data_IF_853895113873
#
_entry.id   IF_853895113873
#
_cell.length_a   1.000
_cell.length_b   1.000
_cell.length_c   1.000
_cell.angle_alpha   90.00
_cell.angle_beta   90.00
_cell.angle_gamma   90.00
#
_symmetry.space_group_name_H-M   'P 1'
#
loop_
_entity.id
_entity.type
_entity.pdbx_description
1 polymer ?
#
# COMPACT_ATOMS: atom_id res chain seq x y z
N UNK A 1 19.47 17.56 -4.71
CA UNK A 1 18.69 16.85 -3.79
C UNK A 1 17.51 16.26 -4.78
N UNK A 2 17.16 15.41 -5.03
CA UNK A 2 15.47 14.93 -5.80
C UNK A 2 14.50 14.83 -4.31
N UNK A 3 13.41 15.11 -5.07
CA UNK A 3 11.86 15.33 -4.67
C UNK A 3 11.35 13.60 -4.90
N UNK A 4 11.26 12.85 -3.65
CA UNK A 4 10.12 11.65 -3.55
C UNK A 4 9.28 11.96 -2.80
N UNK A 5 8.67 10.32 -2.42
CA UNK A 5 7.38 10.11 -1.62
C UNK A 5 7.84 9.13 -1.00
N UNK A 6 7.48 9.00 0.22
CA UNK A 6 7.56 7.85 1.11
C UNK A 6 6.17 6.73 0.74
N UNK A 7 6.71 5.40 0.75
CA UNK A 7 5.17 4.53 1.00
C UNK A 7 4.71 4.79 -0.40
N UNK A 8 5.17 4.89 -1.94
CA UNK A 8 4.19 5.96 -3.01
C UNK A 8 3.48 5.11 -3.45
N UNK A 9 3.37 4.06 -3.35
CA UNK A 9 2.24 2.84 -3.83
C UNK A 9 0.58 3.42 -2.71
N UNK A 10 1.30 3.53 -1.54
CA UNK A 10 0.13 3.45 -0.39
C UNK A 10 -1.27 4.30 -0.74
N UNK A 11 -2.73 3.97 -0.38
CA UNK A 11 -3.71 3.88 -0.53
C UNK A 11 -4.33 3.91 0.78
N UNK A 12 -5.37 4.63 1.14
CA UNK A 12 -6.36 4.93 2.04
C UNK A 12 -6.55 2.75 2.74
N UNK A 13 -6.30 2.99 3.83
CA UNK A 13 -7.27 1.90 4.45
C UNK A 13 -8.60 1.76 4.68
N UNK A 14 -9.34 0.62 4.76
CA UNK A 14 -10.70 0.46 4.35
C UNK A 14 -11.25 1.00 5.95
N UNK A 15 -12.51 2.09 5.54
CA UNK A 15 -12.99 2.57 6.90
C UNK A 15 -12.97 2.11 8.16
N UNK A 16 -13.37 0.62 8.03
CA UNK A 16 -14.03 -0.35 8.97
C UNK A 16 -12.64 -0.92 9.84
N UNK A 17 -11.62 -0.81 9.12
CA UNK A 17 -10.13 -1.31 9.86
C UNK A 17 -9.56 -0.02 10.63
N UNK A 18 -9.78 1.02 9.86
CA UNK A 18 -9.36 2.47 10.32
C UNK A 18 -10.05 2.95 11.46
N UNK A 19 -11.40 2.82 11.04
CA UNK A 19 -12.08 3.09 12.81
C UNK A 19 -11.95 2.08 13.91
N UNK A 20 -11.40 0.56 13.66
CA UNK A 20 -11.12 -0.16 14.48
C UNK A 20 -9.54 0.19 14.81
N UNK A 21 -8.90 0.62 14.13
CA UNK A 21 -7.52 1.00 14.72
C UNK A 21 -7.97 1.94 16.02
N UNK A 22 -8.59 3.46 14.90
CA UNK A 22 -8.86 4.42 15.84
C UNK A 22 -9.15 4.17 17.28
N UNK A 23 -10.44 3.20 17.77
CA UNK A 23 -10.85 2.74 18.76
C UNK A 23 -9.68 2.45 19.72
N UNK A 24 -8.64 1.48 19.26
CA UNK A 24 -7.57 0.54 19.82
C UNK A 24 -6.85 1.39 20.05
N UNK A 25 -5.83 2.52 19.16
CA UNK A 25 -5.34 3.29 19.23
C UNK A 25 -5.04 4.77 18.43
N UNK A 26 -5.52 5.60 18.75
CA UNK A 26 -5.69 7.07 17.90
C UNK A 26 -4.50 7.58 17.54
N UNK A 27 -3.43 7.63 17.76
CA UNK A 27 -2.18 7.95 17.67
C UNK A 27 -1.45 7.32 16.38
N UNK A 28 -1.58 5.98 16.86
CA UNK A 28 -1.86 4.58 15.23
C UNK A 28 -2.33 4.92 14.72
N UNK A 29 -3.72 5.27 14.53
CA UNK A 29 -4.66 5.51 13.64
C UNK A 29 -4.15 6.51 12.77
N UNK A 30 -3.78 8.04 13.22
CA UNK A 30 -3.63 9.56 12.77
C UNK A 30 -1.99 9.20 12.37
N UNK A 31 -1.41 8.14 12.30
CA UNK A 31 -0.15 8.19 11.90
C UNK A 31 -0.03 7.04 10.13
N UNK A 32 -0.69 6.29 10.59
CA UNK A 32 -1.32 5.40 9.51
C UNK A 32 -2.65 6.41 8.06
N UNK A 33 -3.12 7.35 8.58
CA UNK A 33 -4.43 7.72 7.87
C UNK A 33 -3.87 8.61 6.76
N UNK A 34 -3.31 8.68 6.11
CA UNK A 34 -2.44 8.92 5.05
C UNK A 34 -2.71 8.27 3.66
N UNK A 35 -2.32 8.78 2.31
CA UNK A 35 -2.65 8.11 1.19
C UNK A 35 -2.30 8.88 0.08
N UNK A 36 -1.60 8.13 -0.66
CA UNK A 36 -0.64 8.85 -2.12
C UNK A 36 -1.76 8.79 -3.31
N UNK A 37 -1.47 9.62 -4.11
CA UNK A 37 -1.96 9.69 -5.58
C UNK A 37 -1.16 8.53 -6.30
N UNK A 38 -1.98 7.51 -7.52
CA UNK A 38 -1.33 7.11 -8.63
C UNK A 38 0.09 7.54 -8.68
N UNK A 39 0.98 6.50 -9.09
CA UNK A 39 2.51 6.84 -9.65
C UNK A 39 2.59 7.86 -10.27
N UNK A 40 2.21 7.49 -11.34
CA UNK A 40 1.84 8.56 -12.31
C UNK A 40 1.67 10.18 -12.06
N UNK A 41 0.67 9.98 -11.33
CA UNK A 41 0.34 11.51 -11.15
C UNK A 41 1.34 12.44 -9.82
N UNK A 42 2.48 11.39 -9.22
CA UNK A 42 3.28 11.60 -8.38
C UNK A 42 4.26 12.10 -8.85
N UNK A 43 4.75 11.48 -10.13
CA UNK A 43 5.77 12.01 -11.08
C UNK A 43 5.52 13.03 -11.74
N UNK A 44 4.09 13.63 -12.51
CA UNK A 44 3.55 14.29 -13.06
C UNK A 44 3.95 15.74 -12.12
N UNK A 45 3.53 15.44 -11.29
CA UNK A 45 3.70 16.47 -10.30
C UNK A 45 5.22 16.75 -8.80
N UNK A 46 6.01 15.95 -10.34
CA UNK A 46 7.41 16.68 -10.17
C UNK A 46 8.08 15.80 -8.84
N UNK A 47 7.69 14.64 -8.98
CA UNK A 47 8.46 13.45 -7.84
C UNK A 47 9.46 12.80 -9.00
N UNK A 48 10.55 12.34 -8.27
CA UNK A 48 11.71 11.65 -9.25
C UNK A 48 12.25 10.52 -8.35
N UNK A 49 11.97 10.84 -7.17
CA UNK A 49 12.08 9.05 -6.34
C UNK A 49 11.17 8.54 -5.89
N UNK A 50 10.75 7.20 -6.01
CA UNK A 50 9.79 6.86 -5.61
C UNK A 50 10.26 5.44 -4.61
N UNK A 51 9.45 4.74 -3.75
CA UNK A 51 9.59 3.76 -2.59
C UNK A 51 8.43 2.41 -2.58
N UNK A 52 8.91 1.57 -3.18
CA UNK A 52 7.74 0.49 -2.92
C UNK A 52 8.73 -0.95 -2.22
N UNK A 53 7.13 -1.29 -1.25
CA UNK A 53 7.66 -2.24 -0.37
C UNK A 53 7.50 -3.56 -0.78
N UNK A 54 8.14 -4.42 -1.06
CA UNK A 54 8.22 -6.04 -1.81
C UNK A 54 7.72 -6.88 -0.13
N UNK A 55 6.49 -7.46 -0.71
CA UNK A 55 6.50 -8.81 -0.06
C UNK A 55 6.48 -10.02 -0.87
N UNK A 56 7.26 -11.22 -0.86
CA UNK A 56 7.40 -12.36 -1.35
C UNK A 56 6.36 -13.53 -1.30
N UNK A 57 5.59 -13.93 -2.32
CA UNK A 57 4.48 -14.67 -2.41
C UNK A 57 4.81 -15.93 -3.15
N UNK A 58 5.74 -16.67 -2.73
CA UNK A 58 6.02 -17.94 -4.03
C UNK A 58 4.85 -18.68 -4.19
N UNK A 59 3.46 -18.72 -3.61
CA UNK A 59 2.36 -19.45 -3.71
C UNK A 59 0.90 -18.71 -4.76
N UNK A 60 1.19 -17.17 -4.13
CA UNK A 60 -0.03 -16.51 -4.10
C UNK A 60 -0.99 -16.79 -3.28
N UNK A 61 -1.75 -15.78 -3.07
CA UNK A 61 -3.14 -15.64 -2.11
C UNK A 61 -2.52 -14.55 -0.91
N UNK A 62 -1.27 -14.82 -0.57
CA UNK A 62 -1.06 -15.22 1.00
C UNK A 62 -0.92 -13.54 1.73
N UNK A 63 -1.30 -12.49 0.75
CA UNK A 63 -1.30 -10.71 1.12
C UNK A 63 -2.52 -10.96 0.45
N UNK A 64 -3.07 -11.20 -0.18
CA UNK A 64 -4.48 -10.84 -0.98
C UNK A 64 -5.61 -10.59 -0.31
N UNK A 65 -5.55 -10.52 1.31
CA UNK A 65 -6.63 -9.72 2.00
C UNK A 65 -7.57 -8.29 1.82
N UNK A 66 -8.65 -8.11 1.40
CA UNK A 66 -8.79 -7.43 1.27
C UNK A 66 -9.17 -6.68 -0.23
N UNK A 67 -8.35 -7.34 -0.95
CA UNK A 67 -8.20 -7.15 -2.45
C UNK A 67 -9.35 -8.16 -3.16
N UNK A 68 -9.69 -7.73 -4.25
CA UNK A 68 -10.73 -8.66 -5.01
C UNK A 68 -9.72 -8.75 -6.32
N UNK A 69 -8.82 -8.18 -6.59
CA UNK A 69 -7.56 -8.27 -7.62
C UNK A 69 -7.45 -9.97 -8.03
N UNK A 70 -7.58 -10.37 -8.85
CA UNK A 70 -6.60 -11.79 -9.15
C UNK A 70 -5.57 -11.77 -9.07
N UNK A 71 -4.69 -10.32 -9.34
CA UNK A 71 -3.62 -10.70 -9.47
C UNK A 71 -2.78 -10.71 -7.91
N UNK A 72 -3.86 -10.60 -6.98
CA UNK A 72 -3.23 -10.67 -5.89
C UNK A 72 -3.15 -12.61 -5.33
N UNK A 73 -3.43 -13.21 -6.40
CA UNK A 73 -4.10 -14.88 -6.39
C UNK A 73 -2.89 -15.39 -6.76
N UNK A 74 -1.78 -14.76 -7.53
CA UNK A 74 -0.20 -15.39 -8.38
C UNK A 74 0.47 -15.54 -7.75
N UNK A 75 1.49 -16.40 -7.74
CA UNK A 75 2.71 -16.44 -7.81
C UNK A 75 3.23 -15.02 -7.50
N UNK A 76 4.45 -14.71 -6.62
CA UNK A 76 5.18 -13.57 -7.15
C UNK A 76 4.89 -12.67 -5.74
N UNK A 77 5.42 -11.32 -6.33
CA UNK A 77 5.90 -10.08 -5.65
C UNK A 77 4.59 -9.36 -5.43
N UNK A 78 4.65 -8.98 -3.91
CA UNK A 78 2.96 -8.08 -4.12
C UNK A 78 3.41 -6.59 -3.16
N UNK A 79 3.08 -5.72 -3.52
CA UNK A 79 3.66 -4.07 -2.83
C UNK A 79 2.55 -3.72 -1.70
N UNK A 80 3.15 -3.90 -0.63
CA UNK A 80 2.30 -3.26 0.50
C UNK A 80 2.81 -2.87 1.70
N UNK A 81 2.34 -1.99 2.46
CA UNK A 81 2.81 -1.01 3.88
C UNK A 81 3.22 -2.26 4.43
N UNK A 82 2.19 -2.39 4.96
CA UNK A 82 2.17 -3.22 6.46
C UNK A 82 1.45 -4.82 5.67
N UNK A 83 1.84 -5.74 5.54
CA UNK A 83 0.95 -6.82 4.89
C UNK A 83 -0.25 -7.55 5.60
N UNK A 84 -1.19 -7.42 4.64
CA UNK A 84 -2.63 -7.92 5.38
C UNK A 84 -3.41 -6.82 6.68
N UNK A 85 -2.46 -5.56 6.55
CA UNK A 85 -3.50 -4.46 7.68
C UNK A 85 -3.57 -3.27 7.08
N UNK A 86 -2.53 -2.88 5.99
CA UNK A 86 -2.59 -1.66 5.73
C UNK A 86 -2.28 -1.42 4.40
N UNK A 87 -2.55 -2.32 3.54
CA UNK A 87 -2.43 -3.37 2.42
C UNK A 87 -3.04 -2.99 0.64
N UNK A 88 -3.73 -1.58 0.69
CA UNK A 88 -4.16 -1.05 -0.10
C UNK A 88 -3.12 -0.53 -0.91
N UNK A 89 -2.68 -0.61 -2.36
CA UNK A 89 -1.91 -0.58 -3.49
C UNK A 89 -2.25 0.21 -4.36
N UNK A 90 -1.86 0.67 -4.94
CA UNK A 90 -1.93 2.08 -6.48
C UNK A 90 -1.24 0.94 -7.25
N UNK A 91 -0.54 -0.12 -6.67
CA UNK A 91 0.57 -0.96 -7.34
C UNK A 91 0.95 -2.41 -7.22
N UNK A 92 -0.30 -3.26 -7.55
CA UNK A 92 0.07 -4.39 -6.66
C UNK A 92 0.86 -5.43 -6.61
N UNK A 93 1.62 -5.39 -7.80
CA UNK A 93 2.80 -7.06 -7.69
C UNK A 93 3.42 -6.01 -8.46
N UNK A 94 5.13 -6.38 -8.16
CA UNK A 94 6.18 -5.68 -9.16
C UNK A 94 6.33 -6.88 -9.70
N UNK A 95 6.35 -6.79 -11.29
CA UNK A 95 6.41 -7.80 -12.50
C UNK A 95 7.51 -7.23 -13.76
#
# INVERSE_FOLDING_TARGET
MVLGTHNSYKLAMPTARMDALRAADANSADALHYAHRPLVEQLDAGARQLELDIWYDPRGGLYADGSTDPAMLQPGFKVQHMAEFDNRSNCLTLV
#
